data_IF_759685994943
#
_entry.id   IF_759685994943
#
_cell.length_a   1.000
_cell.length_b   1.000
_cell.length_c   1.000
_cell.angle_alpha   90.00
_cell.angle_beta   90.00
_cell.angle_gamma   90.00
#
_symmetry.space_group_name_H-M   'P 1'
#
loop_
_entity.id
_entity.type
_entity.pdbx_description
1 polymer ?
#
# COMPACT_ATOMS: atom_id res chain seq x y z
N UNK A 1 -16.53 9.63 1.44
CA UNK A 1 -15.19 9.65 0.71
C UNK A 1 -15.47 10.97 -0.57
N UNK A 2 -16.43 11.35 -0.54
CA UNK A 2 -16.13 12.54 -1.65
C UNK A 2 -15.79 13.85 -1.19
N UNK A 3 -16.42 13.78 -0.15
CA UNK A 3 -16.65 15.29 1.24
C UNK A 3 -15.18 15.41 1.30
N UNK A 4 -13.95 14.33 1.90
CA UNK A 4 -13.04 14.45 1.94
C UNK A 4 -11.73 14.94 0.28
N UNK A 5 -12.00 13.98 0.12
CA UNK A 5 -11.27 14.55 -1.19
C UNK A 5 -11.88 15.65 -1.62
N UNK A 6 -12.47 16.68 -1.33
CA UNK A 6 -13.09 18.29 -2.07
C UNK A 6 -12.59 19.29 -1.13
N UNK A 7 -12.37 18.99 0.02
CA UNK A 7 -11.87 19.79 1.12
C UNK A 7 -10.71 18.83 2.13
N UNK A 8 -9.42 18.95 1.14
CA UNK A 8 -8.68 18.42 2.03
C UNK A 8 -7.92 19.10 3.02
N UNK A 9 -8.40 20.33 3.33
CA UNK A 9 -7.94 20.94 4.62
C UNK A 9 -9.05 20.90 5.94
N UNK A 10 -10.06 20.32 5.45
CA UNK A 10 -11.24 20.00 6.21
C UNK A 10 -11.29 19.13 7.21
N UNK A 11 -11.63 18.97 8.52
CA UNK A 11 -11.63 17.86 9.21
C UNK A 11 -13.16 17.08 9.08
N UNK A 12 -12.94 16.16 8.01
CA UNK A 12 -13.41 15.17 7.89
C UNK A 12 -13.60 13.57 8.57
N UNK A 13 -14.65 12.91 8.61
CA UNK A 13 -14.56 11.37 9.21
C UNK A 13 -13.28 10.59 8.95
N UNK A 14 -12.61 10.86 7.74
CA UNK A 14 -11.88 10.04 7.06
C UNK A 14 -9.99 10.49 7.72
N UNK A 15 -10.00 11.86 8.31
CA UNK A 15 -8.87 12.42 8.79
C UNK A 15 -8.96 11.70 9.93
N UNK A 16 -9.70 11.24 10.84
CA UNK A 16 -9.28 10.35 12.20
C UNK A 16 -8.90 9.17 11.69
N UNK A 17 -8.80 8.15 10.29
CA UNK A 17 -8.71 7.22 9.77
C UNK A 17 -6.73 6.89 9.18
N UNK A 18 -6.86 8.32 8.27
CA UNK A 18 -5.70 8.06 7.56
C UNK A 18 -4.87 9.42 7.90
N UNK A 19 -3.84 8.30 8.22
CA UNK A 19 -2.48 9.52 9.05
C UNK A 19 -1.68 10.11 8.17
N UNK A 20 -2.47 11.07 7.41
CA UNK A 20 -2.35 11.45 6.42
C UNK A 20 -1.13 13.12 6.87
N UNK A 21 -0.08 13.07 6.32
CA UNK A 21 1.21 13.85 6.48
C UNK A 21 1.00 15.24 5.51
N UNK A 22 1.34 16.21 5.77
CA UNK A 22 1.21 17.50 5.19
C UNK A 22 2.30 17.51 4.30
N UNK A 23 1.80 17.83 3.20
CA UNK A 23 2.98 17.87 1.52
C UNK A 23 4.62 18.52 2.02
N UNK A 24 4.61 19.11 2.78
CA UNK A 24 6.02 19.94 2.99
C UNK A 24 6.78 18.67 3.88
N UNK A 25 6.22 18.34 5.08
CA UNK A 25 6.78 17.55 5.63
C UNK A 25 7.37 15.79 4.52
N UNK A 26 6.54 15.86 3.91
CA UNK A 26 6.58 14.57 2.85
C UNK A 26 7.47 14.99 2.06
N UNK A 27 7.93 16.01 1.56
CA UNK A 27 8.50 16.27 0.30
C UNK A 27 10.31 16.44 1.09
N UNK A 28 10.17 16.66 2.66
CA UNK A 28 11.29 16.89 3.93
C UNK A 28 11.55 15.16 3.82
N UNK A 29 10.44 14.47 4.04
CA UNK A 29 10.81 12.95 4.37
C UNK A 29 11.60 12.50 2.89
N UNK A 30 11.11 12.75 1.66
CA UNK A 30 11.96 12.61 0.45
C UNK A 30 13.22 12.78 0.45
N UNK A 31 13.77 14.11 0.33
CA UNK A 31 14.92 14.47 0.76
C UNK A 31 16.16 13.95 1.45
N UNK A 32 15.19 13.77 2.78
CA UNK A 32 16.30 12.55 4.06
C UNK A 32 16.27 11.48 3.38
N UNK A 33 15.20 10.74 2.59
CA UNK A 33 15.46 9.53 2.10
C UNK A 33 16.67 9.49 0.80
N UNK A 34 16.47 10.22 -0.02
CA UNK A 34 17.46 10.43 -0.89
C UNK A 34 19.09 10.63 -0.21
N UNK A 35 19.17 11.79 0.76
CA UNK A 35 20.07 11.77 1.55
C UNK A 35 21.01 10.88 2.46
N UNK A 36 20.35 9.85 2.79
CA UNK A 36 20.49 8.79 3.61
C UNK A 36 20.65 7.62 2.45
N UNK A 37 20.21 7.41 1.17
CA UNK A 37 20.59 6.94 0.25
C UNK A 37 21.82 6.79 -0.61
N UNK A 38 22.52 8.68 -0.29
CA UNK A 38 23.48 9.07 -0.72
C UNK A 38 24.81 8.96 0.07
N UNK A 39 24.65 8.82 0.82
CA UNK A 39 25.87 8.97 2.37
C UNK A 39 25.61 7.34 2.86
N UNK A 40 24.67 6.16 2.67
CA UNK A 40 25.03 4.99 2.86
C UNK A 40 25.75 4.28 0.92
N UNK A 41 25.53 5.06 0.20
CA UNK A 41 26.76 4.57 -1.05
C UNK A 41 28.19 5.13 -0.62
N UNK A 42 28.48 6.20 -0.13
CA UNK A 42 28.89 6.90 0.21
C UNK A 42 30.39 6.15 1.36
N UNK A 43 29.71 5.74 2.26
CA UNK A 43 30.40 4.63 3.06
C UNK A 43 30.84 3.75 2.41
N UNK A 44 29.82 3.02 1.91
CA UNK A 44 30.12 1.86 1.11
C UNK A 44 31.90 1.94 0.29
N UNK A 45 31.47 2.96 -0.50
CA UNK A 45 32.13 3.31 -2.02
C UNK A 45 33.99 3.49 -0.67
N UNK A 46 33.74 4.59 0.45
CA UNK A 46 34.65 4.57 1.38
C UNK A 46 35.68 3.52 1.85
N UNK A 47 34.59 2.61 2.18
CA UNK A 47 35.43 1.12 3.00
C UNK A 47 36.10 0.07 1.12
N UNK A 48 35.27 0.86 0.49
CA UNK A 48 35.86 -0.03 -0.79
C UNK A 48 37.07 0.54 -1.56
N UNK A 49 37.54 1.95 -1.59
CA UNK A 49 38.46 2.61 -1.49
C UNK A 49 39.56 2.85 -1.13
N UNK A 50 38.97 2.56 0.46
CA UNK A 50 40.54 2.56 1.60
C UNK A 50 40.51 1.68 1.94
N UNK A 51 39.97 0.47 2.24
CA UNK A 51 40.03 -0.61 2.77
C UNK A 51 40.39 -1.77 1.61
N UNK A 52 39.58 -1.99 0.80
CA UNK A 52 39.69 -3.57 0.11
C UNK A 52 40.31 -3.18 -1.05
N UNK A 53 40.36 -2.00 -1.72
CA UNK A 53 41.30 -1.66 -2.72
C UNK A 53 42.66 -1.03 -2.06
N UNK A 54 43.10 -0.78 -0.97
CA UNK A 54 44.38 -0.49 -0.46
C UNK A 54 45.33 -1.52 -0.34
N UNK A 55 46.24 -1.81 -0.77
CA UNK A 55 47.09 -3.12 -0.16
C UNK A 55 47.72 -2.52 0.86
N UNK A 56 47.14 -2.97 1.92
CA UNK A 56 47.95 -3.20 3.18
C UNK A 56 49.24 -4.02 3.98
N UNK A 57 50.48 -3.51 3.89
CA UNK A 57 51.28 -4.61 4.72
C UNK A 57 51.05 -5.28 6.02
N UNK A 58 51.81 -6.46 5.72
CA UNK A 58 51.24 -7.56 6.60
C UNK A 58 51.36 -6.71 8.06
N UNK A 59 52.58 -6.37 8.87
CA UNK A 59 52.63 -5.31 9.49
C UNK A 59 51.24 -4.99 9.96
N UNK A 60 50.50 -4.67 9.23
CA UNK A 60 49.02 -3.66 9.61
C UNK A 60 47.87 -4.78 9.96
N UNK A 61 48.28 -5.71 10.46
CA UNK A 61 46.95 -6.90 10.61
C UNK A 61 46.30 -5.99 11.86
N UNK A 62 45.07 -5.64 11.97
CA UNK A 62 44.22 -6.99 11.28
C UNK A 62 43.51 -6.11 9.60
N UNK A 63 44.25 -5.09 9.71
CA UNK A 63 43.62 -3.95 8.51
C UNK A 63 44.67 -4.85 6.97
N UNK A 64 45.31 -6.03 7.14
CA UNK A 64 46.13 -6.36 6.36
C UNK A 64 45.14 -8.02 5.96
N UNK A 65 44.79 -7.88 4.67
CA UNK A 65 44.43 -8.78 3.76
C UNK A 65 44.93 -9.62 2.08
N UNK A 66 44.72 -10.55 2.37
CA UNK A 66 45.46 -10.71 1.32
C UNK A 66 45.08 -10.89 0.02
N UNK A 67 45.36 -9.53 -0.53
CA UNK A 67 44.73 -8.90 -1.88
C UNK A 67 44.96 -9.05 -3.25
N UNK A 68 45.49 -10.51 -3.67
CA UNK A 68 45.29 -10.68 -4.40
C UNK A 68 44.67 -11.23 -6.06
N UNK A 69 43.45 -10.59 -4.86
CA UNK A 69 41.89 -10.75 -6.36
C UNK A 69 42.11 -9.19 -7.10
N UNK A 70 41.11 -9.26 -7.96
CA UNK A 70 41.01 -7.62 -8.96
C UNK A 70 40.52 -6.49 -7.91
N UNK A 71 40.64 -5.82 -8.33
CA UNK A 71 39.80 -4.36 -7.39
C UNK A 71 38.25 -4.51 -7.48
N UNK A 72 37.72 -4.37 -5.96
CA UNK A 72 36.08 -4.08 -6.32
C UNK A 72 35.65 -3.00 -7.18
N UNK A 73 34.37 -3.02 -7.88
CA UNK A 73 34.22 -1.97 -8.13
C UNK A 73 33.45 -1.11 -7.32
N UNK A 74 33.25 0.39 -7.47
CA UNK A 74 32.86 0.99 -6.80
C UNK A 74 30.86 1.28 -7.12
N UNK A 75 30.33 1.24 -5.84
CA UNK A 75 28.96 1.47 -5.95
C UNK A 75 28.49 3.00 -6.78
N UNK A 76 27.48 2.95 -7.70
CA UNK A 76 26.96 4.09 -8.16
C UNK A 76 26.10 4.58 -7.24
N UNK A 77 26.11 5.69 -6.92
CA UNK A 77 25.46 7.13 -6.47
C UNK A 77 24.67 7.52 -6.94
N UNK A 78 23.18 7.02 -6.82
CA UNK A 78 21.83 7.59 -7.85
C UNK A 78 21.89 9.29 -7.85
N UNK A 79 22.41 9.85 -6.61
CA UNK A 79 22.23 11.37 -6.49
C UNK A 79 23.80 12.01 -5.95
N UNK A 80 23.80 13.03 -6.30
CA UNK A 80 24.34 14.70 -6.16
C UNK A 80 24.82 14.19 -4.70
N UNK A 81 25.87 15.12 -4.35
CA UNK A 81 26.06 15.90 -2.89
C UNK A 81 24.65 16.94 -2.56
N UNK A 82 24.31 17.51 -3.79
CA UNK A 82 22.77 18.62 -3.82
C UNK A 82 21.46 17.59 -4.07
N UNK A 83 21.86 16.08 -4.06
CA UNK A 83 20.35 15.53 -4.04
C UNK A 83 19.66 14.98 -5.36
N UNK A 84 20.38 15.86 -6.26
CA UNK A 84 19.69 15.76 -7.68
C UNK A 84 20.15 14.46 -8.49
N UNK A 85 19.37 14.11 -9.42
CA UNK A 85 19.49 12.72 -10.03
C UNK A 85 20.83 12.30 -10.48
N UNK A 86 21.94 11.32 -10.37
CA UNK A 86 23.35 11.29 -10.98
C UNK A 86 23.19 9.69 -11.63
N UNK A 87 23.60 10.35 -12.73
CA UNK A 87 24.02 8.66 -13.99
C UNK A 87 25.24 8.38 -13.51
N UNK A 88 25.01 6.66 -13.38
CA UNK A 88 26.56 5.79 -13.14
C UNK A 88 27.78 6.19 -14.14
N UNK A 89 28.75 6.67 -13.56
CA UNK A 89 30.12 6.67 -14.47
C UNK A 89 30.39 5.60 -14.88
N UNK A 90 31.15 5.36 -15.83
CA UNK A 90 32.44 3.84 -16.38
C UNK A 90 32.96 3.45 -15.11
N UNK A 91 32.32 2.15 -14.88
CA UNK A 91 33.07 1.32 -14.20
C UNK A 91 32.15 1.28 -12.47
N UNK A 92 31.30 1.80 -12.63
CA UNK A 92 30.83 2.04 -11.24
C UNK A 92 29.47 0.88 -11.47
N UNK A 93 28.91 -0.01 -10.48
CA UNK A 93 27.79 -0.93 -10.41
C UNK A 93 26.65 -0.27 -9.54
N UNK A 94 25.43 -0.16 -10.37
CA UNK A 94 24.12 -0.26 -9.88
C UNK A 94 24.10 -0.75 -8.98
N UNK A 95 23.06 0.26 -7.90
CA UNK A 95 22.30 -0.90 -6.73
C UNK A 95 22.05 -1.94 -7.26
N UNK A 96 21.08 -1.88 -8.10
CA UNK A 96 20.34 -3.46 -8.64
C UNK A 96 21.25 -4.60 -8.77
N UNK A 97 22.18 -4.03 -9.68
CA UNK A 97 23.33 -5.69 -9.90
C UNK A 97 24.32 -5.38 -8.73
N UNK A 98 24.54 -4.43 -8.03
CA UNK A 98 25.94 -4.35 -7.28
C UNK A 98 26.27 -6.16 -6.24
N UNK A 99 25.06 -6.52 -5.77
CA UNK A 99 25.49 -7.78 -5.46
C UNK A 99 25.66 -9.30 -6.15
N UNK A 100 25.30 -8.67 -7.19
CA UNK A 100 25.38 -9.83 -8.02
C UNK A 100 27.35 -10.05 -8.57
N UNK A 101 27.76 -8.67 -8.80
CA UNK A 101 28.40 -8.10 -9.36
C UNK A 101 29.64 -8.55 -8.14
N UNK A 102 29.72 -8.10 -6.91
CA UNK A 102 30.31 -8.18 -5.86
C UNK A 102 30.47 -9.57 -5.24
N UNK A 103 29.88 -10.50 -6.01
CA UNK A 103 30.25 -12.11 -5.39
C UNK A 103 31.21 -12.84 -6.42
N UNK A 104 31.93 -11.91 -7.55
CA UNK A 104 32.86 -12.68 -7.98
C UNK A 104 34.71 -11.69 -7.59
N UNK A 105 34.26 -11.54 -6.42
CA UNK A 105 35.44 -10.98 -5.33
C UNK A 105 35.62 -11.46 -4.19
N UNK A 106 35.08 -12.16 -3.88
CA UNK A 106 34.50 -13.24 -2.55
C UNK A 106 35.69 -13.73 -2.54
N UNK A 107 36.85 -13.93 -1.35
CA UNK A 107 37.67 -14.65 -1.03
C UNK A 107 37.03 -16.46 0.08
N UNK A 108 37.80 -17.03 0.28
CA UNK A 108 37.62 -17.92 1.59
C UNK A 108 38.88 -17.43 2.22
N UNK A 109 38.54 -17.21 3.52
CA UNK A 109 39.07 -17.13 4.29
C UNK A 109 39.69 -18.20 5.71
N UNK A 110 40.62 -17.70 5.88
CA UNK A 110 42.00 -18.66 6.60
C UNK A 110 41.38 -18.50 8.53
N UNK A 111 41.55 -19.54 9.64
CA UNK A 111 41.45 -19.23 10.55
C UNK A 111 41.76 -17.94 11.31
N UNK A 112 42.55 -17.34 10.79
CA UNK A 112 42.65 -15.64 11.28
C UNK A 112 41.64 -14.39 10.92
N UNK A 113 40.70 -14.96 9.60
CA UNK A 113 40.06 -13.98 8.75
C UNK A 113 39.94 -13.28 8.02
N UNK A 114 41.63 -13.55 7.49
CA UNK A 114 41.71 -12.97 6.16
C UNK A 114 41.35 -14.20 4.53
N UNK A 115 41.91 -13.57 3.71
CA UNK A 115 41.69 -14.03 2.67
C UNK A 115 42.37 -15.02 2.25
N UNK A 116 42.62 -16.39 1.71
CA UNK A 116 43.67 -17.47 1.15
C UNK A 116 43.69 -17.52 0.15
N UNK A 117 41.99 -16.81 -1.08
CA UNK A 117 42.48 -17.40 -2.05
C UNK A 117 41.92 -16.27 -2.56
N UNK A 118 42.37 -16.06 -4.20
CA UNK A 118 42.71 -14.42 -5.08
C UNK A 118 40.48 -13.87 -4.33
N UNK A 119 40.78 -12.80 -4.03
CA UNK A 119 39.84 -11.92 -3.37
C UNK A 119 40.11 -11.07 -2.84
N UNK A 120 39.30 -10.11 -2.72
CA UNK A 120 38.87 -8.95 -1.97
C UNK A 120 37.88 -8.37 -0.79
N UNK A 121 37.11 -9.14 -0.82
CA UNK A 121 35.77 -9.10 0.00
C UNK A 121 36.15 -10.82 0.91
N UNK A 122 35.48 -10.83 2.15
CA UNK A 122 35.39 -12.04 3.39
C UNK A 122 34.07 -11.90 2.67
N UNK A 123 33.26 -13.39 3.33
CA UNK A 123 31.88 -13.34 3.15
C UNK A 123 31.12 -12.37 3.77
N UNK A 124 31.34 -12.03 5.33
CA UNK A 124 31.39 -11.22 6.43
C UNK A 124 30.56 -9.79 5.80
N UNK A 125 32.32 -9.34 5.01
CA UNK A 125 31.96 -7.86 4.64
C UNK A 125 31.10 -7.46 3.00
N UNK A 126 31.28 -8.84 2.51
CA UNK A 126 30.03 -9.02 1.46
C UNK A 126 28.58 -9.09 2.28
N UNK A 127 28.52 -9.40 3.28
CA UNK A 127 27.10 -9.31 3.57
C UNK A 127 26.47 -8.71 4.30
N UNK A 128 27.73 -7.52 4.76
CA UNK A 128 26.97 -6.40 5.07
C UNK A 128 27.25 -5.28 4.32
N UNK A 129 27.70 -5.35 3.38
CA UNK A 129 28.04 -4.06 2.34
C UNK A 129 26.21 -4.71 1.45
N UNK A 130 26.44 -6.17 1.17
CA UNK A 130 24.54 -6.14 0.01
C UNK A 130 23.94 -5.96 1.02
N UNK A 131 24.02 -6.04 2.50
CA UNK A 131 22.66 -5.32 3.46
C UNK A 131 22.31 -3.79 3.03
N UNK A 132 23.88 -2.84 2.68
CA UNK A 132 23.45 -1.66 2.73
C UNK A 132 23.36 -1.53 1.37
N UNK A 133 23.37 -2.13 0.22
CA UNK A 133 23.07 -2.08 -0.88
C UNK A 133 21.72 -2.09 -1.11
N UNK A 134 20.80 -2.86 -0.41
CA UNK A 134 19.26 -3.61 -0.19
C UNK A 134 18.63 -2.26 -0.21
N UNK A 135 18.47 -1.89 1.60
CA UNK A 135 18.38 -0.27 1.80
C UNK A 135 18.32 0.56 1.04
N UNK A 136 19.87 0.72 0.54
CA UNK A 136 20.15 2.03 -0.44
C UNK A 136 18.91 1.59 -1.56
N UNK A 137 18.75 0.75 -2.43
CA UNK A 137 18.37 0.27 -3.36
C UNK A 137 16.46 0.39 -2.93
N UNK A 138 16.27 0.07 -1.69
CA UNK A 138 14.86 0.03 -0.84
C UNK A 138 13.83 1.55 -1.26
N UNK A 139 15.16 2.19 -0.67
CA UNK A 139 15.05 4.11 -0.28
C UNK A 139 14.99 4.47 -1.80
N UNK A 140 15.48 4.23 -3.02
CA UNK A 140 15.91 4.60 -3.97
C UNK A 140 14.86 4.10 -4.75
N UNK A 141 14.28 3.05 -4.80
CA UNK A 141 12.98 2.58 -5.47
C UNK A 141 12.00 2.83 -4.77
N UNK A 142 11.76 2.44 -3.43
CA UNK A 142 9.89 2.94 -3.30
C UNK A 142 10.38 4.23 -2.55
N UNK A 143 11.12 4.93 -2.56
CA UNK A 143 10.92 6.27 -1.59
C UNK A 143 10.04 7.23 -1.75
N UNK A 144 9.78 7.27 -3.44
CA UNK A 144 8.88 8.15 -4.47
C UNK A 144 7.44 7.63 -3.59
N UNK A 145 7.30 6.48 -4.11
CA UNK A 145 5.78 5.65 -3.54
C UNK A 145 5.21 5.90 -2.03
N UNK A 146 6.29 5.72 -1.16
CA UNK A 146 6.00 5.68 -0.08
C UNK A 146 5.67 7.04 0.47
N UNK A 147 6.18 8.05 0.19
CA UNK A 147 6.05 9.59 0.05
C UNK A 147 4.45 9.77 -0.34
N UNK A 148 3.95 9.68 -1.62
CA UNK A 148 2.79 9.64 -2.12
C UNK A 148 1.72 8.87 -1.06
N UNK A 149 2.36 7.83 -0.66
CA UNK A 149 1.08 7.34 0.29
C UNK A 149 0.72 7.92 1.90
N UNK A 150 2.69 8.97 2.14
CA UNK A 150 2.54 9.67 3.19
C UNK A 150 1.50 10.39 3.06
N UNK A 151 1.56 11.68 2.02
CA UNK A 151 1.14 12.79 2.12
C UNK A 151 -0.76 12.58 1.78
N UNK A 152 -1.13 10.84 1.28
CA UNK A 152 -2.39 10.40 0.60
C UNK A 152 -2.79 11.06 -0.40
N UNK A 153 -1.64 11.39 -1.45
CA UNK A 153 -2.49 11.78 -2.96
C UNK A 153 -2.71 10.55 -3.38
N UNK A 154 -1.87 9.13 -3.05
CA UNK A 154 -2.27 8.02 -3.65
C UNK A 154 -4.05 7.65 -3.31
N UNK A 155 -4.22 7.82 -1.82
CA UNK A 155 -5.45 7.03 -1.21
C UNK A 155 -6.44 8.96 -1.63
N UNK A 156 -6.05 10.02 -2.19
CA UNK A 156 -7.34 10.84 -3.10
C UNK A 156 -7.27 10.41 -4.45
N UNK A 157 -6.56 10.29 -5.20
CA UNK A 157 -6.65 9.67 -6.46
C UNK A 157 -7.55 8.33 -6.81
N UNK A 158 -6.92 7.85 -5.45
CA UNK A 158 -7.99 6.45 -5.85
C UNK A 158 -9.45 6.48 -5.41
N UNK A 159 -9.63 7.50 -4.08
CA UNK A 159 -10.94 7.63 -3.91
C UNK A 159 -11.67 8.56 -5.23
N UNK A 160 -10.76 9.43 -5.27
CA UNK A 160 -11.46 10.48 -6.88
C UNK A 160 -11.78 9.60 -7.53
N UNK A 161 -11.04 8.54 -7.94
CA UNK A 161 -11.42 7.59 -9.43
C UNK A 161 -12.53 6.32 -8.71
N UNK A 162 -12.76 6.42 -7.49
CA UNK A 162 -14.08 5.95 -6.78
C UNK A 162 -15.17 5.99 -7.00
N UNK A 163 -15.16 7.26 -6.31
CA UNK A 163 -16.26 7.86 -6.10
C UNK A 163 -16.77 8.90 -7.74
N UNK A 164 -15.90 8.76 -8.51
CA UNK A 164 -15.95 9.09 -10.11
C UNK A 164 -16.77 7.76 -11.35
N UNK A 165 -16.36 6.70 -10.90
CA UNK A 165 -16.39 5.85 -11.73
C UNK A 165 -17.41 4.76 -11.12
N UNK A 166 -17.39 4.34 -9.48
CA UNK A 166 -17.95 3.55 -9.14
C UNK A 166 -19.68 4.05 -8.31
N UNK A 167 -19.63 5.02 -7.57
CA UNK A 167 -20.86 5.95 -7.25
C UNK A 167 -21.26 6.07 -7.58
N UNK A 168 -21.80 6.56 -9.01
CA UNK A 168 -22.87 7.30 -9.80
C UNK A 168 -24.02 5.81 -10.20
N UNK A 169 -23.18 4.62 -10.44
CA UNK A 169 -23.72 3.44 -10.90
C UNK A 169 -24.54 2.77 -9.73
N UNK A 170 -23.70 2.99 -8.33
CA UNK A 170 -24.36 2.43 -7.44
C UNK A 170 -25.26 2.92 -6.47
N UNK A 171 -25.22 3.89 -6.73
CA UNK A 171 -26.46 4.84 -6.26
C UNK A 171 -27.85 5.26 -7.23
N UNK A 172 -27.40 5.00 -8.20
CA UNK A 172 -28.51 4.54 -9.57
C UNK A 172 -29.29 3.37 -9.16
N UNK A 173 -28.70 2.21 -9.43
CA UNK A 173 -29.13 0.85 -9.05
C UNK A 173 -29.74 0.76 -7.69
N UNK A 174 -29.13 1.38 -6.33
CA UNK A 174 -30.02 1.20 -5.11
C UNK A 174 -30.92 2.29 -4.98
N UNK A 175 -31.12 3.49 -6.12
CA UNK A 175 -32.25 4.25 -5.95
C UNK A 175 -32.98 3.05 -7.06
N UNK A 176 -33.29 2.13 -7.66
CA UNK A 176 -34.18 1.51 -8.50
C UNK A 176 -34.63 0.44 -7.58
N UNK A 177 -33.26 -0.16 -6.53
CA UNK A 177 -34.13 -1.12 -5.34
C UNK A 177 -34.87 -0.71 -4.53
N UNK A 178 -34.65 0.56 -4.21
CA UNK A 178 -35.60 1.48 -3.39
C UNK A 178 -36.70 1.64 -3.58
N UNK A 179 -37.50 1.89 -5.08
CA UNK A 179 -38.17 2.36 -5.83
C UNK A 179 -38.84 0.91 -5.66
N UNK A 180 -38.20 -0.34 -5.84
CA UNK A 180 -38.94 -1.59 -5.94
C UNK A 180 -39.63 -1.89 -4.71
N UNK A 181 -38.89 -1.70 -3.48
CA UNK A 181 -38.95 -2.21 -2.11
C UNK A 181 -40.46 -1.44 -1.64
N UNK A 182 -40.49 0.03 -1.84
CA UNK A 182 -41.44 0.88 -1.69
C UNK A 182 -42.59 0.16 -2.30
N UNK A 183 -42.44 -0.06 -3.65
CA UNK A 183 -43.75 -0.70 -4.41
C UNK A 183 -43.98 -2.05 -3.96
N UNK A 184 -43.26 -2.80 -3.76
CA UNK A 184 -43.32 -4.43 -3.13
C UNK A 184 -44.63 -3.90 -1.75
N UNK A 185 -43.87 -3.34 -0.93
CA UNK A 185 -44.60 -2.40 0.58
C UNK A 185 -46.05 -2.18 0.12
N UNK A 186 -45.99 -1.07 -0.53
CA UNK A 186 -47.37 -0.89 -0.64
C UNK A 186 -48.37 -1.76 -1.13
N UNK A 187 -47.97 -2.43 -2.19
CA UNK A 187 -48.65 -4.01 -2.82
C UNK A 187 -49.22 -4.81 -1.85
N UNK A 188 -48.32 -5.21 -0.98
CA UNK A 188 -48.56 -5.96 0.37
C UNK A 188 -49.41 -5.61 1.26
N UNK A 189 -49.43 -3.74 1.41
CA UNK A 189 -50.49 -3.22 2.74
C UNK A 189 -51.42 -3.12 1.95
N UNK A 190 -51.82 -2.80 0.67
CA UNK A 190 -53.17 -2.77 0.27
C UNK A 190 -53.68 -4.60 -0.09
N UNK A 191 -52.99 -5.59 -0.39
CA UNK A 191 -53.82 -6.66 -0.26
C UNK A 191 -54.13 -6.86 0.58
N UNK A 192 -53.33 -6.93 1.66
CA UNK A 192 -54.08 -7.26 3.29
C UNK A 192 -55.01 -6.32 3.91
N UNK A 193 -55.37 -5.04 3.76
CA UNK A 193 -56.71 -4.20 3.47
C UNK A 193 -57.21 -4.75 2.62
N UNK A 194 -57.55 -5.34 1.41
CA UNK A 194 -58.53 -5.90 0.81
C UNK A 194 -58.95 -6.74 1.43
N UNK A 195 -58.16 -7.67 1.66
CA UNK A 195 -58.09 -9.06 2.61
C UNK A 195 -58.81 -8.90 3.86
N UNK A 196 -59.00 -7.76 4.49
CA UNK A 196 -59.93 -7.46 5.80
C UNK A 196 -60.89 -7.10 5.36
N UNK A 197 -61.36 -6.10 4.00
CA UNK A 197 -62.41 -5.61 3.99
C UNK A 197 -63.04 -6.99 3.33
N UNK A 198 -62.87 -7.85 2.36
CA UNK A 198 -63.49 -9.30 1.78
C UNK A 198 -63.92 -10.15 3.80
N UNK A 199 -63.05 -10.10 4.16
CA UNK A 199 -63.07 -10.98 5.30
C UNK A 199 -64.60 -10.51 5.65
N UNK A 200 -64.49 -9.25 6.70
CA UNK A 200 -65.33 -8.11 7.14
C UNK A 200 -66.71 -8.87 6.02
N UNK A 201 -66.78 -8.22 4.87
CA UNK A 201 -68.57 -8.38 3.83
C UNK A 201 -69.06 -9.77 4.16
N UNK A 202 -67.72 -10.64 3.81
CA UNK A 202 -68.28 -12.32 3.93
C UNK A 202 -68.61 -12.47 5.36
N UNK A 203 -68.24 -12.30 5.91
CA UNK A 203 -68.91 -12.37 7.38
C UNK A 203 -70.29 -11.40 7.66
N UNK A 204 -70.31 -10.31 7.14
CA UNK A 204 -71.80 -10.02 6.84
C UNK A 204 -72.79 -10.44 6.55
N UNK A 205 -72.36 -11.29 5.51
CA UNK A 205 -73.13 -11.82 4.53
C UNK A 205 -73.79 -12.85 4.41
N UNK A 206 -72.28 -14.00 5.89
CA UNK A 206 -72.40 -14.82 6.62
C UNK A 206 -74.06 -14.54 7.34
N UNK A 207 -73.62 -13.75 8.39
CA UNK A 207 -75.00 -13.12 9.58
C UNK A 207 -76.32 -12.46 9.21
N UNK A 208 -76.21 -11.95 7.94
CA UNK A 208 -77.40 -11.73 7.35
C UNK A 208 -77.96 -12.72 7.27
N UNK A 209 -77.63 -13.98 6.60
CA UNK A 209 -77.98 -15.28 5.93
C UNK A 209 -79.25 -15.64 6.86
N UNK A 210 -77.52 -16.03 8.04
CA UNK A 210 -78.47 -16.49 9.55
C UNK A 210 -79.58 -16.08 10.20
N UNK A 211 -80.03 -14.45 9.99
CA UNK A 211 -80.29 -13.84 10.68
C UNK A 211 -81.94 -14.07 9.82
N UNK A 212 -82.29 -14.09 8.34
CA UNK A 212 -83.35 -14.07 7.77
C UNK A 212 -83.65 -15.44 7.95
N UNK A 213 -82.77 -16.75 7.53
CA UNK A 213 -83.38 -18.17 8.11
C UNK A 213 -83.68 -18.11 9.68
N UNK A 214 -83.41 -17.14 10.68
CA UNK A 214 -84.01 -17.52 12.09
C UNK A 214 -85.20 -17.05 12.01
N UNK A 215 -85.37 -15.72 11.36
CA UNK A 215 -86.68 -15.11 10.93
C UNK A 215 -87.66 -15.86 10.52
N UNK A 216 -87.49 -16.39 9.04
CA UNK A 216 -88.95 -17.18 8.45
C UNK A 216 -89.08 -18.83 9.16
N UNK A 217 -87.94 -19.49 9.66
CA UNK A 217 -87.85 -20.44 11.46
C UNK A 217 -88.99 -19.81 11.90
N UNK A 218 -88.86 -18.33 12.83
CA UNK A 218 -90.00 -18.14 13.54
C UNK A 218 -91.30 -17.55 13.08
N UNK A 219 -91.77 -17.29 11.90
CA UNK A 219 -92.63 -17.15 10.78
C UNK A 219 -93.42 -18.88 10.68
N UNK A 220 -92.99 -19.56 10.34
CA UNK A 220 -93.44 -21.61 10.12
C UNK A 220 -93.94 -21.70 11.86
N UNK A 221 -93.65 -21.19 13.14
CA UNK A 221 -94.09 -21.93 14.53
C UNK A 221 -94.81 -21.38 14.77
N UNK A 222 -95.90 -20.52 14.10
CA UNK A 222 -97.04 -20.06 14.83
C UNK A 222 -98.68 -20.48 14.03
#
# INVERSE_FOLDING_TARGET
MDQWVQNPTAHTALDDILPCVDNATAQETLSQSKNVTHQLVNVVNGVINNVFNRNFPPALAPLYFNQSGPLVPVLCNPFHSNLTNRDCAFGEVTLHNATEVWKKYICEVSGSGVCSTPGRLTPQFYTQMSAAVNVSYGLYRYGPFLVNLQDCTFVRDAFTDISHDYCPDLRHYSQWIYIGLVIVSAAVMLSLIFWVIYARERRHRVYTKQYDGRSEGQYKGR
#
